data_IF_859285469840
#
_entry.id   IF_859285469840
#
_cell.length_a   1.000
_cell.length_b   1.000
_cell.length_c   1.000
_cell.angle_alpha   90.00
_cell.angle_beta   90.00
_cell.angle_gamma   90.00
#
_symmetry.space_group_name_H-M   'P 1'
#
loop_
_entity.id
_entity.type
_entity.pdbx_description
1 polymer ?
#
# COMPACT_ATOMS: atom_id res chain seq x y z
N UNK A 1 -28.42 55.45 19.50
CA UNK A 1 -29.35 54.26 18.89
C UNK A 1 -28.27 54.10 17.18
N UNK A 2 -27.81 54.86 16.38
CA UNK A 2 -27.83 54.87 15.23
C UNK A 2 -26.00 54.40 15.00
N UNK A 3 -25.28 54.53 16.10
CA UNK A 3 -23.96 54.07 16.54
C UNK A 3 -23.43 52.42 16.36
N UNK A 4 -24.40 51.88 17.35
CA UNK A 4 -24.53 49.95 17.03
C UNK A 4 -24.95 49.87 15.65
N UNK A 5 -25.94 50.03 15.14
CA UNK A 5 -26.27 49.96 13.46
C UNK A 5 -25.44 49.88 12.52
N UNK A 6 -24.42 50.68 12.47
CA UNK A 6 -23.76 51.17 11.57
C UNK A 6 -22.34 49.98 11.74
N UNK A 7 -22.11 49.87 13.46
CA UNK A 7 -21.18 48.37 13.68
C UNK A 7 -21.63 47.55 12.98
N UNK A 8 -23.03 47.24 13.47
CA UNK A 8 -23.23 45.80 13.15
C UNK A 8 -23.50 45.77 11.70
N UNK A 9 -23.50 46.45 10.54
CA UNK A 9 -23.65 46.59 9.18
C UNK A 9 -22.78 46.35 8.55
N UNK A 10 -21.50 46.95 9.33
CA UNK A 10 -19.98 46.27 8.37
C UNK A 10 -19.03 45.03 9.82
N UNK A 11 -19.87 44.83 10.44
CA UNK A 11 -19.54 43.61 10.74
C UNK A 11 -19.55 42.30 10.36
N UNK A 12 -20.99 42.41 10.21
CA UNK A 12 -21.53 41.02 9.75
C UNK A 12 -20.83 40.26 8.56
N UNK A 13 -20.80 41.02 7.05
CA UNK A 13 -20.22 41.23 5.95
C UNK A 13 -18.33 40.53 6.12
N UNK A 14 -17.93 41.41 7.10
CA UNK A 14 -16.67 40.79 7.59
C UNK A 14 -16.51 39.10 7.99
N UNK A 15 -17.16 39.00 9.12
CA UNK A 15 -17.66 37.73 9.50
C UNK A 15 -18.08 36.81 9.00
N UNK A 16 -18.80 37.00 7.83
CA UNK A 16 -19.04 35.84 6.93
C UNK A 16 -17.98 35.55 5.58
N UNK A 17 -17.44 36.63 5.20
CA UNK A 17 -15.85 36.58 4.75
C UNK A 17 -14.54 35.69 5.48
N UNK A 18 -14.60 36.19 6.53
CA UNK A 18 -13.75 35.38 7.68
C UNK A 18 -14.33 33.97 7.70
N UNK A 19 -15.30 33.70 8.03
CA UNK A 19 -16.28 32.20 8.42
C UNK A 19 -15.89 31.35 6.92
N UNK A 20 -16.10 32.36 5.80
CA UNK A 20 -16.39 31.35 4.53
C UNK A 20 -14.90 31.19 3.98
N UNK A 21 -13.71 31.99 4.12
CA UNK A 21 -12.02 31.55 3.93
C UNK A 21 -11.75 31.03 5.01
N UNK A 22 -12.10 30.65 5.94
CA UNK A 22 -11.46 29.97 7.24
C UNK A 22 -12.54 28.51 6.98
N UNK A 23 -13.26 28.50 6.40
CA UNK A 23 -13.63 27.35 6.59
C UNK A 23 -13.78 26.92 4.71
N UNK A 24 -13.33 27.59 3.68
CA UNK A 24 -12.21 27.13 2.60
C UNK A 24 -11.18 26.13 3.05
N UNK A 25 -10.45 26.95 3.36
CA UNK A 25 -9.03 26.44 3.89
C UNK A 25 -8.92 25.58 4.83
N UNK A 26 -9.80 25.22 5.60
CA UNK A 26 -9.99 23.91 6.34
C UNK A 26 -10.74 22.84 5.27
N UNK A 27 -11.51 22.92 4.29
CA UNK A 27 -11.28 22.23 3.78
C UNK A 27 -10.86 21.93 2.38
N UNK A 28 -9.73 22.91 1.99
CA UNK A 28 -8.65 22.85 1.09
C UNK A 28 -7.73 21.54 1.62
N UNK A 29 -7.35 22.12 3.57
CA UNK A 29 -6.33 21.54 4.00
C UNK A 29 -7.10 19.74 4.78
N UNK A 30 -8.39 20.04 5.15
CA UNK A 30 -9.00 18.66 5.09
C UNK A 30 -9.12 18.00 4.02
N UNK A 31 -8.93 18.08 2.69
CA UNK A 31 -8.47 17.64 1.73
C UNK A 31 -7.13 16.97 1.07
N UNK A 32 -6.62 17.89 1.29
CA UNK A 32 -4.99 17.24 1.39
C UNK A 32 -4.94 16.15 2.51
N UNK A 33 -5.16 16.45 3.61
CA UNK A 33 -4.86 15.25 4.79
C UNK A 33 -5.74 14.07 4.18
N UNK A 34 -6.82 14.35 3.46
CA UNK A 34 -7.20 13.04 3.14
C UNK A 34 -6.87 11.92 1.50
N UNK A 35 -5.68 13.06 1.17
CA UNK A 35 -5.31 12.26 0.13
C UNK A 35 -3.67 12.06 0.48
N UNK A 36 -3.48 12.44 1.27
CA UNK A 36 -2.22 11.91 2.09
C UNK A 36 -2.07 10.27 2.77
N UNK A 37 -3.26 10.99 3.26
CA UNK A 37 -3.58 9.51 3.99
C UNK A 37 -4.20 8.44 3.04
N UNK A 38 -4.76 8.80 2.14
CA UNK A 38 -4.96 7.31 1.28
C UNK A 38 -3.47 6.74 0.28
N UNK A 39 -2.85 7.92 -0.09
CA UNK A 39 -1.49 7.71 -0.47
C UNK A 39 -0.42 6.50 0.27
N UNK A 40 -0.51 7.45 1.79
CA UNK A 40 0.20 6.52 2.68
C UNK A 40 -0.42 5.18 3.28
N UNK A 41 -1.76 4.68 3.15
CA UNK A 41 -2.62 3.69 3.39
C UNK A 41 -2.22 2.53 2.01
N UNK A 42 -2.17 3.13 1.05
CA UNK A 42 -2.14 2.53 -0.66
C UNK A 42 -0.86 2.02 -0.59
N UNK A 43 0.62 2.54 -0.24
CA UNK A 43 1.80 1.92 0.13
C UNK A 43 1.83 1.14 1.10
N UNK A 44 1.46 1.00 2.67
CA UNK A 44 1.22 0.26 3.25
C UNK A 44 0.65 -1.09 2.87
N UNK A 45 -0.38 -0.86 2.22
CA UNK A 45 -1.18 -1.97 1.39
C UNK A 45 -0.73 -2.23 0.60
N UNK A 46 0.31 -2.17 -0.28
CA UNK A 46 1.16 -2.85 -1.27
C UNK A 46 1.98 -3.41 -0.33
N UNK A 47 2.97 -2.90 0.53
CA UNK A 47 4.14 -3.75 1.37
C UNK A 47 3.08 -5.52 2.14
N UNK A 48 2.10 -5.10 2.97
CA UNK A 48 1.94 -6.17 3.49
C UNK A 48 1.37 -6.95 2.09
N UNK A 49 0.64 -6.91 1.12
CA UNK A 49 0.63 -7.87 -0.01
C UNK A 49 1.34 -8.27 -0.78
N UNK A 50 2.85 -7.82 -0.14
CA UNK A 50 3.81 -8.09 -1.28
C UNK A 50 4.36 -9.36 0.34
N UNK A 51 4.68 -8.88 1.45
CA UNK A 51 4.48 -9.45 2.84
C UNK A 51 3.78 -11.14 2.55
N UNK A 52 3.06 -10.87 2.11
CA UNK A 52 2.26 -12.41 2.88
C UNK A 52 1.95 -13.07 1.49
N UNK A 53 1.91 -12.90 0.17
CA UNK A 53 2.77 -13.15 -0.85
C UNK A 53 4.13 -14.09 -0.25
N UNK A 54 5.06 -13.56 0.01
CA UNK A 54 6.61 -14.05 0.69
C UNK A 54 6.22 -15.10 1.38
N UNK A 55 5.24 -14.93 2.48
CA UNK A 55 5.29 -15.81 3.41
C UNK A 55 4.50 -16.92 2.80
N UNK A 56 3.88 -17.02 2.29
CA UNK A 56 3.10 -17.86 1.60
C UNK A 56 3.79 -19.08 0.46
N UNK A 57 4.90 -18.23 -0.60
CA UNK A 57 5.81 -18.70 -1.61
C UNK A 57 6.68 -19.51 -0.13
N UNK A 58 7.40 -19.00 1.28
CA UNK A 58 8.13 -19.61 1.87
C UNK A 58 7.29 -20.86 2.69
N UNK A 59 6.52 -21.00 2.84
CA UNK A 59 5.68 -22.09 3.23
C UNK A 59 5.19 -23.39 2.03
N UNK A 60 5.59 -22.88 0.95
CA UNK A 60 5.36 -23.66 -0.38
C UNK A 60 6.92 -24.79 0.10
N UNK A 61 6.23 -26.15 0.15
CA UNK A 61 7.86 -27.00 -0.18
C UNK A 61 8.04 -26.67 -1.37
N UNK A 62 9.58 -27.64 -1.03
CA UNK A 62 11.04 -27.61 -2.29
C UNK A 62 9.99 -28.85 -2.95
N UNK A 63 9.77 -28.38 -3.96
CA UNK A 63 8.86 -29.14 -5.80
C UNK A 63 7.78 -29.43 -6.16
N UNK A 64 6.72 -28.12 -5.24
CA UNK A 64 5.55 -27.24 -5.39
C UNK A 64 5.44 -26.74 -6.22
N UNK A 65 4.80 -26.94 -7.79
CA UNK A 65 4.52 -25.57 -9.01
C UNK A 65 4.05 -24.56 -8.20
N UNK A 66 4.63 -23.39 -7.85
CA UNK A 66 3.79 -22.37 -6.93
C UNK A 66 3.71 -21.62 -8.54
N UNK A 67 2.45 -21.45 -9.17
CA UNK A 67 2.33 -20.19 -10.12
C UNK A 67 1.87 -19.31 -9.55
N UNK A 68 1.77 -17.93 -10.02
CA UNK A 68 1.15 -16.90 -9.49
C UNK A 68 -0.30 -16.76 -9.41
N UNK A 69 -1.14 -17.52 -9.99
CA UNK A 69 -2.46 -17.10 -9.54
C UNK A 69 -2.75 -18.55 -8.45
N UNK A 70 -2.21 -19.91 -8.47
CA UNK A 70 -1.87 -20.37 -7.06
C UNK A 70 -1.62 -19.68 -5.86
N UNK A 71 -0.23 -19.12 -5.74
CA UNK A 71 -0.30 -18.10 -4.57
C UNK A 71 -0.96 -17.03 -4.25
N UNK A 72 -1.92 -16.29 -5.17
CA UNK A 72 -3.25 -15.40 -4.95
C UNK A 72 -4.01 -15.67 -4.53
N UNK A 73 -4.68 -16.54 -5.43
CA UNK A 73 -5.63 -18.10 -4.37
C UNK A 73 -5.76 -18.54 -3.06
N UNK A 74 -4.01 -18.57 -2.52
CA UNK A 74 -3.74 -19.30 -1.26
C UNK A 74 -3.41 -17.27 -0.27
N UNK A 75 -2.65 -16.32 -1.07
CA UNK A 75 -3.56 -15.54 0.19
C UNK A 75 -5.04 -14.64 -0.07
N UNK A 76 -5.92 -15.17 -0.69
CA UNK A 76 -7.29 -14.36 -0.43
C UNK A 76 -7.74 -15.30 0.50
N UNK A 77 -7.13 -17.22 0.12
CA UNK A 77 -7.77 -18.02 0.94
C UNK A 77 -7.84 -17.22 2.80
N UNK A 78 -6.23 -17.54 2.31
CA UNK A 78 -5.84 -16.78 4.34
C UNK A 78 -6.43 -15.90 4.70
N UNK A 79 -6.48 -14.83 4.27
CA UNK A 79 -7.55 -13.21 4.51
C UNK A 79 -8.60 -13.70 4.67
N UNK A 80 -9.46 -14.23 4.31
CA UNK A 80 -10.57 -14.93 4.46
C UNK A 80 -10.58 -15.63 5.79
N UNK A 81 -9.72 -16.73 5.76
CA UNK A 81 -9.88 -17.65 6.80
C UNK A 81 -9.44 -17.06 7.87
N UNK A 82 -8.58 -16.22 8.07
CA UNK A 82 -8.21 -15.43 9.22
C UNK A 82 -9.04 -14.07 9.94
N UNK A 83 -9.52 -13.13 9.04
CA UNK A 83 -10.28 -12.71 8.86
C UNK A 83 -11.89 -12.35 8.54
N UNK A 84 -12.54 -12.74 8.02
CA UNK A 84 -13.78 -13.57 7.51
C UNK A 84 -13.37 -12.77 6.29
N UNK A 85 -12.82 -11.78 6.08
CA UNK A 85 -12.86 -10.92 4.71
C UNK A 85 -12.21 -10.91 3.69
N UNK A 86 -13.26 -10.70 2.21
CA UNK A 86 -13.04 -11.48 0.92
C UNK A 86 -12.60 -10.66 0.02
N UNK A 87 -11.12 -10.29 -0.12
CA UNK A 87 -10.62 -9.27 -0.84
C UNK A 87 -9.62 -10.24 -2.40
N UNK A 88 -9.41 -9.00 -2.99
CA UNK A 88 -8.87 -9.22 -4.28
C UNK A 88 -7.48 -9.27 -4.69
N UNK A 89 -6.86 -10.29 -4.41
CA UNK A 89 -5.20 -9.68 -4.17
C UNK A 89 -4.48 -9.61 -5.62
N UNK A 90 -3.53 -8.42 -5.57
CA UNK A 90 -2.73 -8.43 -6.45
C UNK A 90 -1.16 -8.72 -6.49
N UNK A 91 -1.75 -10.24 -6.67
CA UNK A 91 -0.56 -11.15 -7.35
C UNK A 91 0.66 -10.57 -8.03
N UNK A 92 0.46 -9.91 -9.06
CA UNK A 92 1.18 -9.48 -9.84
C UNK A 92 2.24 -8.85 -9.45
N UNK A 93 1.47 -7.63 -8.80
CA UNK A 93 2.23 -6.14 -8.28
C UNK A 93 3.31 -7.31 -7.25
N UNK A 94 2.54 -7.87 -6.32
CA UNK A 94 3.29 -8.41 -5.19
C UNK A 94 4.20 -8.93 -5.91
N UNK A 95 3.94 -9.98 -6.55
CA UNK A 95 5.19 -11.37 -6.96
C UNK A 95 6.47 -10.31 -8.01
N UNK A 96 6.10 -9.05 -9.15
CA UNK A 96 6.88 -8.41 -9.38
C UNK A 96 7.57 -7.27 -8.45
N UNK A 97 7.09 -7.14 -7.47
CA UNK A 97 7.67 -6.14 -6.46
C UNK A 97 9.09 -7.27 -5.65
N UNK A 98 8.51 -8.62 -5.15
CA UNK A 98 9.40 -9.11 -5.26
C UNK A 98 10.73 -9.75 -5.87
N UNK A 99 10.48 -10.02 -6.90
CA UNK A 99 11.23 -10.13 -7.72
C UNK A 99 12.47 -8.72 -7.91
N UNK A 100 11.91 -7.54 -8.38
CA UNK A 100 12.37 -6.42 -7.97
C UNK A 100 13.83 -6.34 -7.04
N UNK A 101 12.70 -6.96 -5.78
CA UNK A 101 13.89 -6.72 -4.39
C UNK A 101 14.98 -8.21 -4.49
N UNK A 102 15.11 -8.91 -5.24
CA UNK A 102 15.38 -10.25 -5.41
C UNK A 102 14.95 -11.35 -4.14
N UNK A 103 14.22 -11.15 -3.84
CA UNK A 103 13.30 -11.79 -2.70
C UNK A 103 12.80 -13.07 -3.19
N UNK A 104 12.30 -13.46 -4.22
CA UNK A 104 11.87 -14.30 -5.14
C UNK A 104 12.68 -14.34 -6.66
N UNK A 105 12.43 -15.85 -7.04
CA UNK A 105 12.99 -16.09 -8.64
C UNK A 105 12.05 -16.73 -9.52
N UNK A 106 11.99 -16.05 -10.39
CA UNK A 106 11.54 -17.23 -11.18
C UNK A 106 12.14 -17.59 -12.29
N UNK A 107 11.76 -19.11 -12.20
CA UNK A 107 12.41 -20.39 -12.99
C UNK A 107 11.88 -20.67 -13.99
N UNK A 108 11.94 -20.75 -15.67
CA UNK A 108 10.95 -21.34 -16.65
C UNK A 108 11.61 -22.50 -16.45
N UNK A 109 10.73 -23.89 -16.28
CA UNK A 109 11.11 -25.25 -17.23
C UNK A 109 10.09 -25.17 -18.27
N UNK A 110 10.93 -26.31 -18.80
CA UNK A 110 10.06 -26.68 -19.93
C UNK A 110 8.79 -26.69 -20.57
N UNK A 111 7.68 -26.55 -18.98
CA UNK A 111 6.02 -26.54 -19.36
C UNK A 111 5.68 -26.08 -18.06
N UNK A 112 6.32 -25.25 -17.29
CA UNK A 112 5.57 -23.80 -16.17
C UNK A 112 6.61 -23.19 -15.72
N UNK A 113 6.21 -22.28 -15.42
CA UNK A 113 6.77 -20.95 -14.67
C UNK A 113 6.67 -21.21 -13.06
N UNK A 114 7.73 -21.30 -12.51
CA UNK A 114 8.10 -21.64 -11.21
C UNK A 114 8.85 -20.61 -10.34
N UNK A 115 7.39 -19.95 -9.45
CA UNK A 115 8.53 -19.29 -8.30
C UNK A 115 9.00 -19.94 -7.13
N UNK A 116 9.94 -19.13 -6.75
CA UNK A 116 10.43 -20.22 -5.33
C UNK A 116 10.97 -18.57 -5.03
N UNK A 117 10.72 -18.74 -3.85
CA UNK A 117 10.65 -17.91 -2.66
C UNK A 117 12.48 -17.80 -2.07
N UNK A 118 13.22 -17.20 -1.85
CA UNK A 118 14.92 -16.93 -0.84
C UNK A 118 14.54 -17.19 0.69
N UNK A 119 15.21 -17.95 1.15
CA UNK A 119 15.14 -18.10 2.58
C UNK A 119 15.63 -16.72 3.25
N UNK A 120 14.33 -16.37 4.38
CA UNK A 120 15.22 -15.43 5.35
C UNK A 120 16.52 -15.05 5.41
N UNK A 121 16.74 -15.58 5.66
CA UNK A 121 18.07 -15.69 5.82
C UNK A 121 19.38 -15.01 5.13
N UNK A 122 19.21 -15.58 3.32
CA UNK A 122 19.66 -14.72 1.96
C UNK A 122 18.88 -13.54 1.68
N UNK A 123 17.63 -13.66 2.02
CA UNK A 123 16.44 -12.62 1.53
C UNK A 123 17.08 -11.00 2.41
N UNK A 124 17.79 -11.45 3.61
CA UNK A 124 18.30 -10.12 4.41
C UNK A 124 19.53 -9.67 3.79
N UNK A 125 20.34 -10.75 3.26
CA UNK A 125 21.25 -10.12 2.37
C UNK A 125 21.19 -9.59 1.47
N UNK A 126 19.84 -10.13 0.50
CA UNK A 126 19.68 -9.56 -0.60
C UNK A 126 19.41 -8.33 -0.95
N UNK A 127 18.43 -8.06 0.31
CA UNK A 127 17.54 -6.28 0.36
C UNK A 127 18.80 -5.86 0.93
N UNK A 128 19.96 -5.89 1.88
CA UNK A 128 20.98 -5.04 2.13
C UNK A 128 21.43 -4.47 0.97
N UNK A 129 22.02 -5.85 0.32
CA UNK A 129 22.79 -4.95 -0.92
C UNK A 129 22.24 -4.50 -1.91
N UNK A 130 20.75 -4.40 -2.41
CA UNK A 130 20.51 -3.97 -3.14
C UNK A 130 19.61 -2.06 -2.31
N UNK A 131 20.02 -2.06 -0.97
CA UNK A 131 20.00 -1.16 -0.35
C UNK A 131 21.38 0.06 -1.00
N UNK A 132 22.37 -0.85 -0.20
CA UNK A 132 24.00 -0.39 -0.56
C UNK A 132 23.91 0.26 -1.54
N UNK A 133 23.82 -0.28 -2.42
CA UNK A 133 23.55 -0.31 -3.98
C UNK A 133 22.67 1.15 -4.56
N UNK A 134 21.62 1.36 -3.51
CA UNK A 134 20.81 2.69 -3.99
C UNK A 134 21.57 3.78 -3.20
N UNK A 135 23.10 3.67 -2.24
CA UNK A 135 23.08 4.83 -1.57
C UNK A 135 24.75 4.89 -2.12
N UNK A 136 24.94 4.27 -3.29
CA UNK A 136 26.31 4.44 -4.08
C UNK A 136 26.26 5.28 -5.49
#
# INVERSE_FOLDING_TARGET
MYAIDIHSYLTRPLLQLLVNRTLYEKTLASGFGSVHFLLDASEQQQYKEALLAYAVLLQAKEGQVTCRKLVGDTCEKFIYNSFNEKVEMPVDKAINTLLRLGLVTESATDVNIRLQALPCSEGYEALKRHWDLMLG
#
